data_IF_079363519469
#
_entry.id   IF_079363519469
#
_cell.length_a   1.000
_cell.length_b   1.000
_cell.length_c   1.000
_cell.angle_alpha   90.00
_cell.angle_beta   90.00
_cell.angle_gamma   90.00
#
_symmetry.space_group_name_H-M   'P 1'
#
loop_
_entity.id
_entity.type
_entity.pdbx_description
1 polymer ?
#
# COMPACT_ATOMS: atom_id res chain seq x y z
N UNK A 1 55.85 -58.59 -25.95
CA UNK A 1 54.73 -58.08 -24.87
C UNK A 1 54.36 -56.37 -25.29
N UNK A 2 53.45 -56.68 -25.97
CA UNK A 2 52.84 -54.83 -25.60
C UNK A 2 52.17 -54.49 -24.56
N UNK A 3 52.52 -53.61 -23.92
CA UNK A 3 51.21 -52.95 -22.47
C UNK A 3 50.06 -52.06 -23.75
N UNK A 4 49.02 -52.56 -23.61
CA UNK A 4 47.66 -51.68 -23.47
C UNK A 4 47.50 -50.86 -22.90
N UNK A 5 46.96 -49.27 -22.83
CA UNK A 5 46.94 -48.36 -22.61
C UNK A 5 45.59 -48.40 -23.14
N UNK A 6 44.79 -48.21 -21.56
CA UNK A 6 43.37 -47.70 -21.73
C UNK A 6 43.34 -46.36 -21.04
N UNK A 7 42.70 -45.43 -22.25
CA UNK A 7 42.24 -44.02 -21.78
C UNK A 7 41.58 -43.37 -20.75
N UNK A 8 41.22 -43.30 -19.49
CA UNK A 8 40.84 -42.98 -18.41
C UNK A 8 39.82 -41.74 -18.92
N UNK A 9 38.69 -41.91 -19.44
CA UNK A 9 37.60 -40.72 -19.67
C UNK A 9 36.91 -40.01 -18.72
N UNK A 10 37.79 -38.76 -17.89
CA UNK A 10 36.90 -37.96 -17.10
C UNK A 10 36.10 -37.70 -17.41
N UNK A 11 34.85 -37.63 -16.77
CA UNK A 11 33.24 -37.04 -16.87
C UNK A 11 33.58 -35.82 -15.83
N UNK A 12 33.35 -34.40 -16.32
CA UNK A 12 33.22 -33.77 -15.49
C UNK A 12 31.93 -33.52 -15.41
N UNK A 13 31.38 -33.51 -13.88
CA UNK A 13 29.98 -33.43 -14.22
C UNK A 13 29.98 -31.89 -13.03
N UNK A 14 29.55 -30.78 -14.43
CA UNK A 14 29.57 -29.22 -13.76
C UNK A 14 28.28 -29.85 -12.90
N UNK A 15 28.03 -29.11 -11.74
CA UNK A 15 26.57 -28.80 -11.06
C UNK A 15 27.19 -28.16 -10.94
N UNK A 16 25.37 -27.21 -12.01
CA UNK A 16 25.10 -25.59 -11.97
C UNK A 16 24.20 -25.42 -10.42
N UNK A 17 24.87 -24.66 -9.79
CA UNK A 17 24.22 -23.87 -8.49
C UNK A 17 22.70 -23.68 -8.97
N UNK A 18 21.61 -24.65 -8.53
CA UNK A 18 20.40 -23.89 -8.39
C UNK A 18 19.91 -22.79 -7.59
N UNK A 19 19.82 -21.68 -8.19
CA UNK A 19 19.54 -20.86 -7.77
C UNK A 19 17.83 -20.98 -7.36
N UNK A 20 17.70 -21.39 -5.95
CA UNK A 20 16.60 -21.14 -5.66
C UNK A 20 16.34 -19.41 -5.44
N UNK A 21 15.61 -19.27 -6.20
CA UNK A 21 14.90 -17.89 -6.49
C UNK A 21 13.71 -17.98 -4.79
N UNK A 22 14.09 -17.34 -3.72
CA UNK A 22 13.26 -17.48 -2.82
C UNK A 22 11.93 -16.45 -3.03
N UNK A 23 10.59 -17.43 -3.30
CA UNK A 23 9.45 -16.50 -3.53
C UNK A 23 9.72 -15.96 -2.35
N UNK A 24 9.75 -14.62 -2.74
CA UNK A 24 9.20 -13.24 -1.61
C UNK A 24 7.96 -13.69 -1.24
N UNK A 25 7.73 -13.77 0.21
CA UNK A 25 6.41 -14.04 0.57
C UNK A 25 5.60 -12.78 0.48
N UNK A 26 4.29 -13.68 -0.03
CA UNK A 26 2.96 -12.06 -0.24
C UNK A 26 2.72 -12.07 1.16
N UNK A 27 2.20 -10.99 1.42
CA UNK A 27 1.75 -10.31 3.07
C UNK A 27 0.73 -9.90 2.32
N UNK A 28 -0.55 -10.52 3.27
CA UNK A 28 -2.10 -10.50 3.08
C UNK A 28 -2.17 -10.11 4.46
N UNK A 29 -3.91 -9.60 4.35
CA UNK A 29 -4.91 -9.17 5.60
C UNK A 29 -5.50 -8.57 5.33
N UNK A 30 -6.65 -8.32 6.40
CA UNK A 30 -7.42 -7.33 6.73
C UNK A 30 -7.35 -6.98 7.83
N UNK A 31 -7.90 -5.74 7.43
CA UNK A 31 -8.36 -4.51 8.60
C UNK A 31 -9.44 -3.91 9.09
N UNK A 32 -9.75 -4.46 10.09
CA UNK A 32 -11.15 -4.28 10.64
C UNK A 32 -11.49 -2.41 10.78
N UNK A 33 -11.87 -1.76 10.74
CA UNK A 33 -12.19 -0.31 11.55
C UNK A 33 -13.23 0.05 12.11
N UNK A 34 -13.40 -0.14 13.16
CA UNK A 34 -14.57 0.21 14.42
C UNK A 34 -14.37 1.49 14.95
N UNK A 35 -15.65 2.01 14.85
CA UNK A 35 -16.16 3.42 15.64
C UNK A 35 -17.03 2.78 16.82
N UNK A 36 -17.05 3.09 18.45
CA UNK A 36 -17.35 2.43 18.94
C UNK A 36 -17.54 0.82 18.74
N UNK A 37 -18.71 -0.09 18.11
CA UNK A 37 -18.43 -1.07 18.26
C UNK A 37 -19.10 -1.84 17.19
N UNK A 38 -19.37 -0.83 15.63
CA UNK A 38 -19.75 -0.73 14.35
C UNK A 38 -18.46 -0.84 13.76
N UNK A 39 -18.75 -1.55 13.04
CA UNK A 39 -17.53 -2.00 11.59
C UNK A 39 -17.71 -0.55 10.76
N UNK A 40 -16.84 0.45 10.56
CA UNK A 40 -17.35 1.47 9.51
C UNK A 40 -16.76 1.35 8.59
N UNK A 41 -15.37 0.71 8.09
CA UNK A 41 -14.54 0.50 7.16
C UNK A 41 -14.22 -1.27 7.10
N UNK A 42 -13.87 -2.02 5.78
CA UNK A 42 -13.09 -3.14 6.11
C UNK A 42 -12.24 -2.83 4.94
N UNK A 43 -10.79 -3.35 4.95
CA UNK A 43 -10.09 -3.15 4.19
C UNK A 43 -9.18 -4.76 3.79
N UNK A 44 -9.34 -5.21 2.75
CA UNK A 44 -8.79 -6.29 2.25
C UNK A 44 -7.50 -6.36 1.41
N UNK A 45 -6.21 -6.62 1.96
CA UNK A 45 -5.44 -6.75 0.48
C UNK A 45 -4.12 -7.62 0.79
N UNK A 46 -3.46 -7.31 -0.07
CA UNK A 46 -2.13 -8.18 -0.80
C UNK A 46 -1.40 -7.23 -1.54
N UNK A 47 0.10 -7.86 -0.40
CA UNK A 47 1.11 -6.98 -1.00
C UNK A 47 2.31 -7.78 -1.47
N UNK A 48 2.71 -7.60 -2.65
CA UNK A 48 3.76 -8.55 -2.97
C UNK A 48 5.40 -7.83 -3.39
N UNK A 49 6.86 -8.30 -3.63
CA UNK A 49 7.45 -7.46 -3.66
C UNK A 49 7.25 -6.45 -4.49
N UNK A 50 6.71 -6.08 -5.73
CA UNK A 50 6.43 -5.32 -6.55
C UNK A 50 4.71 -4.66 -6.52
N UNK A 51 4.33 -5.29 -6.11
CA UNK A 51 2.62 -4.74 -6.41
C UNK A 51 2.05 -4.82 -5.13
N UNK A 52 0.75 -3.31 -4.45
CA UNK A 52 0.38 -3.79 -3.44
C UNK A 52 -1.22 -3.82 -3.99
N UNK A 53 -2.00 -4.09 -4.14
CA UNK A 53 -3.64 -4.06 -4.17
C UNK A 53 -4.42 -4.68 -3.58
N UNK A 54 -5.29 -3.99 -2.86
CA UNK A 54 -6.40 -3.67 -1.90
C UNK A 54 -8.02 -3.57 -2.38
N UNK A 55 -9.11 -3.58 -1.44
CA UNK A 55 -10.15 -3.03 -1.60
C UNK A 55 -10.90 -2.85 -0.19
N UNK A 56 -11.33 -1.24 0.17
CA UNK A 56 -12.15 -0.72 1.08
C UNK A 56 -13.31 -0.53 0.71
N UNK A 57 -13.84 -1.23 1.98
CA UNK A 57 -15.53 -0.93 1.92
C UNK A 57 -16.03 0.07 3.03
N UNK A 58 -16.19 0.82 2.68
CA UNK A 58 -16.80 1.79 3.78
C UNK A 58 -18.53 1.26 3.79
N UNK A 59 -18.75 1.55 5.16
CA UNK A 59 -20.22 1.42 5.77
C UNK A 59 -20.81 2.44 5.72
N UNK A 60 -21.08 3.21 4.81
CA UNK A 60 -21.75 4.63 4.68
C UNK A 60 -23.22 4.77 4.37
N UNK A 61 -23.94 5.67 3.68
CA UNK A 61 -25.50 5.42 3.69
C UNK A 61 -25.17 5.24 1.48
N UNK A 62 -23.63 5.54 1.26
CA UNK A 62 -23.76 5.12 -0.62
C UNK A 62 -23.17 3.69 -0.33
N UNK A 63 -22.62 2.96 0.55
CA UNK A 63 -21.98 1.59 0.37
C UNK A 63 -20.89 1.61 -0.54
N UNK A 64 -20.10 2.81 -0.41
CA UNK A 64 -18.89 2.74 -1.21
C UNK A 64 -18.20 2.01 -1.05
N UNK A 65 -17.12 1.03 -2.30
CA UNK A 65 -16.55 0.52 -2.42
C UNK A 65 -15.22 0.72 -3.12
N UNK A 66 -13.66 0.99 -2.89
CA UNK A 66 -12.80 1.96 -3.17
C UNK A 66 -11.68 0.59 -3.39
N UNK A 67 -11.52 -0.24 -4.67
CA UNK A 67 -10.03 -1.08 -5.04
C UNK A 67 -9.17 -0.04 -5.44
N UNK A 68 -8.09 -0.23 -5.19
CA UNK A 68 -6.96 -0.25 -5.35
C UNK A 68 -5.69 -0.89 -6.16
N UNK A 69 -4.51 -0.44 -7.28
CA UNK A 69 -3.44 -1.12 -7.04
C UNK A 69 -2.40 -0.29 -7.01
N UNK A 70 -1.17 -0.06 -7.01
CA UNK A 70 0.08 0.21 -6.33
C UNK A 70 0.69 -0.40 -6.82
N UNK A 71 2.31 0.21 -7.78
CA UNK A 71 3.58 -0.48 -8.43
C UNK A 71 4.50 -0.28 -6.89
N UNK A 72 5.00 -1.13 -6.35
CA UNK A 72 5.77 -0.60 -5.41
C UNK A 72 7.22 -1.05 -6.42
N UNK A 73 8.35 0.28 -6.10
CA UNK A 73 9.65 0.39 -6.45
C UNK A 73 10.30 0.10 -5.56
N UNK A 74 11.60 -0.72 -5.51
CA UNK A 74 13.12 -1.08 -4.80
C UNK A 74 13.24 -0.41 -3.58
N UNK A 75 13.00 0.87 -3.93
CA UNK A 75 12.82 2.36 -2.79
C UNK A 75 11.95 2.32 -1.67
N UNK A 76 10.53 1.37 -2.12
CA UNK A 76 9.43 0.85 -1.45
C UNK A 76 8.64 2.37 -1.68
N UNK A 77 9.23 3.31 -2.79
CA UNK A 77 8.10 4.41 -2.95
C UNK A 77 6.94 3.78 -3.96
N UNK A 78 5.96 4.42 -4.41
CA UNK A 78 4.89 3.93 -4.79
C UNK A 78 4.60 4.53 -6.41
N UNK A 79 5.30 4.60 -7.06
CA UNK A 79 5.02 5.47 -8.38
C UNK A 79 4.05 5.72 -9.05
N UNK A 80 3.49 4.31 -9.08
CA UNK A 80 1.68 4.44 -9.86
C UNK A 80 0.73 3.97 -8.40
N UNK A 81 -0.16 4.81 -8.66
CA UNK A 81 -1.82 4.05 -8.13
C UNK A 81 -2.57 4.35 -9.31
N UNK A 82 -3.67 3.04 -8.82
CA UNK A 82 -4.59 3.05 -9.58
C UNK A 82 -6.48 2.96 -8.82
N UNK A 83 -7.26 4.06 -8.73
CA UNK A 83 -8.28 3.62 -7.91
C UNK A 83 -9.66 3.68 -8.87
N UNK A 84 -10.36 2.76 -7.68
CA UNK A 84 -11.87 2.34 -8.94
C UNK A 84 -12.58 2.62 -7.36
N UNK A 85 -13.64 3.64 -8.05
CA UNK A 85 -14.40 3.62 -6.80
C UNK A 85 -15.89 3.33 -7.27
N UNK A 86 -16.29 2.48 -6.31
CA UNK A 86 -17.97 2.49 -6.90
C UNK A 86 -18.99 2.33 -5.86
N UNK A 87 -20.21 3.13 -6.03
CA UNK A 87 -21.51 2.75 -5.36
C UNK A 87 -22.97 2.12 -5.42
N UNK A 88 -22.67 1.87 -4.13
CA UNK A 88 -24.22 0.66 -3.72
C UNK A 88 -23.90 -0.97 -3.29
N UNK A 89 -24.39 -2.09 -3.77
CA UNK A 89 -24.03 -3.44 -3.35
C UNK A 89 -24.06 -4.35 -4.65
N UNK A 90 -23.22 -5.49 -4.91
CA UNK A 90 -22.74 -6.25 -5.81
C UNK A 90 -24.42 -6.97 -5.55
N UNK A 91 -24.92 -7.02 -4.84
CA UNK A 91 -26.36 -7.61 -4.94
C UNK A 91 -27.64 -7.45 -4.77
N UNK A 92 -28.85 -7.57 -5.72
CA UNK A 92 -29.57 -6.57 -5.34
C UNK A 92 -30.62 -6.08 -6.68
N UNK A 93 -31.36 -5.30 -7.00
CA UNK A 93 -32.00 -4.51 -7.74
C UNK A 93 -31.34 -3.21 -7.98
N UNK A 94 -30.16 -3.00 -7.18
CA UNK A 94 -29.46 -1.69 -7.52
C UNK A 94 -27.51 -2.09 -7.50
N UNK A 95 -27.28 -2.69 -8.37
CA UNK A 95 -25.82 -3.14 -8.29
C UNK A 95 -25.19 -1.91 -8.17
N UNK A 96 -23.28 -2.53 -7.73
CA UNK A 96 -22.55 -1.39 -7.62
C UNK A 96 -22.48 -0.55 -9.28
N UNK A 97 -22.36 0.47 -9.12
CA UNK A 97 -21.64 1.37 -10.09
C UNK A 97 -20.82 2.16 -9.84
N UNK A 98 -19.66 1.99 -11.28
CA UNK A 98 -18.44 2.51 -11.09
C UNK A 98 -18.67 3.76 -11.37
N UNK A 99 -18.56 5.00 -10.19
CA UNK A 99 -18.42 6.54 -10.19
C UNK A 99 -17.51 7.44 -10.45
N UNK A 100 -16.09 6.44 -10.39
CA UNK A 100 -14.90 7.14 -10.70
C UNK A 100 -13.95 5.93 -10.59
N UNK A 101 -12.99 6.33 -11.84
CA UNK A 101 -11.86 5.63 -11.96
C UNK A 101 -10.77 7.19 -11.87
N UNK A 102 -9.68 6.54 -10.81
CA UNK A 102 -8.07 7.53 -10.96
C UNK A 102 -6.78 7.08 -10.97
N UNK A 103 -6.01 7.33 -11.96
CA UNK A 103 -4.34 6.96 -12.03
C UNK A 103 -3.62 7.51 -11.73
N UNK A 104 -2.91 7.87 -10.67
CA UNK A 104 -1.70 9.09 -10.29
C UNK A 104 -0.57 8.03 -10.87
N UNK A 105 0.20 8.98 -11.23
CA UNK A 105 1.64 8.60 -11.76
C UNK A 105 2.75 9.89 -10.93
N UNK A 106 3.34 9.36 -10.05
CA UNK A 106 4.37 10.15 -9.47
C UNK A 106 5.77 10.27 -10.50
N UNK A 107 5.89 11.55 -10.35
CA UNK A 107 7.48 12.13 -11.03
C UNK A 107 8.11 12.97 -9.46
N UNK A 108 8.99 13.36 -9.80
CA UNK A 108 10.07 13.88 -8.95
C UNK A 108 9.61 14.47 -7.89
N UNK A 109 8.80 15.58 -8.22
CA UNK A 109 7.95 17.09 -8.00
C UNK A 109 6.78 16.99 -7.90
N UNK A 110 5.86 16.22 -8.81
CA UNK A 110 4.87 16.44 -9.18
C UNK A 110 3.97 15.01 -9.48
N UNK A 111 2.66 15.22 -9.48
CA UNK A 111 1.85 13.71 -9.61
C UNK A 111 1.07 14.34 -10.33
N UNK A 112 0.75 13.63 -11.65
CA UNK A 112 -0.36 13.57 -12.41
C UNK A 112 -1.38 12.29 -12.61
N UNK A 113 -2.55 13.24 -12.10
CA UNK A 113 -3.66 12.55 -12.21
C UNK A 113 -4.53 12.53 -13.18
N UNK A 114 -4.70 11.48 -13.83
CA UNK A 114 -5.87 11.03 -14.94
C UNK A 114 -6.97 10.31 -14.17
N UNK A 115 -8.43 11.40 -14.39
CA UNK A 115 -9.43 10.61 -13.59
C UNK A 115 -10.92 10.55 -14.38
N UNK A 116 -11.17 9.52 -14.20
CA UNK A 116 -12.44 9.40 -15.51
C UNK A 116 -13.81 9.20 -14.87
N UNK A 117 -14.91 10.18 -15.03
CA UNK A 117 -16.23 10.37 -14.18
C UNK A 117 -17.00 10.53 -15.38
N UNK A 118 -18.14 11.09 -14.66
CA UNK A 118 -19.55 11.23 -15.46
C UNK A 118 -19.18 12.25 -16.40
N UNK A 119 -18.13 13.06 -15.91
CA UNK A 119 -17.96 14.24 -16.86
C UNK A 119 -16.80 14.06 -18.19
N UNK A 120 -16.28 12.48 -17.88
CA UNK A 120 -15.57 12.30 -19.29
C UNK A 120 -14.01 12.20 -18.49
N UNK A 121 -12.54 11.96 -19.15
CA UNK A 121 -11.65 12.21 -19.05
C UNK A 121 -10.92 13.14 -18.37
N UNK A 122 -10.66 13.67 -17.21
CA UNK A 122 -9.78 15.11 -17.14
C UNK A 122 -8.69 14.71 -16.55
N UNK A 123 -7.45 15.06 -16.93
CA UNK A 123 -5.93 15.13 -16.46
C UNK A 123 -5.34 16.13 -15.37
N UNK A 124 -4.69 16.59 -14.54
CA UNK A 124 -4.57 17.40 -13.84
C UNK A 124 -3.34 16.95 -13.55
N UNK A 125 -2.01 17.81 -13.26
CA UNK A 125 -1.12 17.87 -12.84
C UNK A 125 -0.98 18.58 -10.98
N UNK A 126 -0.46 18.24 -10.37
CA UNK A 126 -0.31 18.82 -9.08
C UNK A 126 1.34 18.37 -8.64
N UNK A 127 1.80 19.96 -8.03
CA UNK A 127 2.85 20.15 -7.11
C UNK A 127 2.83 19.53 -6.11
N UNK A 128 4.06 18.00 -5.78
CA UNK A 128 3.82 16.98 -4.42
C UNK A 128 5.60 17.09 -4.23
N UNK A 129 5.70 16.16 -3.47
CA UNK A 129 7.41 16.33 -2.57
C UNK A 129 7.78 14.76 -3.40
N UNK A 130 8.96 14.70 -3.70
CA UNK A 130 10.08 13.80 -4.38
C UNK A 130 9.58 12.53 -2.86
N UNK A 131 8.63 11.22 -3.65
CA UNK A 131 8.73 10.16 -2.82
C UNK A 131 7.16 10.16 -1.83
N UNK A 132 6.50 11.44 -2.14
CA UNK A 132 5.06 10.90 -1.31
C UNK A 132 4.43 10.13 -1.43
N UNK A 133 3.62 9.72 -0.52
CA UNK A 133 3.08 8.36 -0.42
C UNK A 133 1.49 8.93 -0.96
N UNK A 134 1.09 7.72 -1.41
CA UNK A 134 -0.47 8.01 -1.82
C UNK A 134 -1.53 7.95 -0.89
N UNK A 135 -2.43 9.11 -0.66
CA UNK A 135 -2.80 8.82 0.86
C UNK A 135 -4.65 8.59 0.40
N UNK A 136 -5.33 7.68 0.62
CA UNK A 136 -6.50 6.73 0.20
C UNK A 136 -7.39 7.21 1.68
N UNK A 137 -8.02 7.60 2.27
CA UNK A 137 -8.70 7.88 3.09
C UNK A 137 -9.35 6.53 4.36
N UNK A 138 -9.09 6.20 5.13
CA UNK A 138 -9.28 5.00 5.92
C UNK A 138 -8.24 4.09 5.79
N UNK A 139 -7.59 3.94 4.06
CA UNK A 139 -6.86 2.28 3.87
C UNK A 139 -5.18 2.92 4.70
N UNK A 140 -5.33 1.41 5.26
CA UNK A 140 -4.44 1.52 6.33
C UNK A 140 -3.27 0.34 5.47
N UNK A 141 -3.02 0.00 4.98
CA UNK A 141 -2.24 -1.03 3.74
C UNK A 141 -1.40 -0.06 2.83
N UNK A 142 -2.28 1.38 2.85
CA UNK A 142 -0.62 2.42 2.27
C UNK A 142 -0.51 3.09 2.99
N UNK A 143 -1.33 3.51 4.64
CA UNK A 143 -0.20 3.86 5.13
C UNK A 143 0.64 2.83 6.28
N UNK A 144 0.69 2.04 6.01
CA UNK A 144 1.66 0.56 6.14
C UNK A 144 2.72 0.86 5.19
N UNK A 145 2.63 1.16 3.91
CA UNK A 145 4.12 1.35 2.91
C UNK A 145 4.60 2.86 3.41
N UNK A 146 3.82 3.32 3.76
CA UNK A 146 4.68 4.76 4.57
C UNK A 146 5.41 4.14 5.98
N UNK A 147 5.18 3.38 6.69
CA UNK A 147 5.62 2.96 8.07
C UNK A 147 6.96 2.11 7.55
N UNK A 148 6.72 1.34 6.34
CA UNK A 148 7.76 0.22 6.20
C UNK A 148 9.14 1.17 5.31
N UNK A 149 8.59 2.47 4.43
CA UNK A 149 9.66 3.14 4.00
C UNK A 149 10.44 3.69 4.96
N UNK A 150 9.76 4.45 5.84
CA UNK A 150 10.27 5.48 6.74
C UNK A 150 11.42 4.54 7.79
N UNK A 151 11.34 3.32 7.70
CA UNK A 151 12.59 2.45 8.91
C UNK A 151 14.26 1.59 7.60
N UNK A 152 13.54 1.91 6.24
CA UNK A 152 14.60 2.03 4.94
C UNK A 152 15.21 2.96 5.02
N UNK A 153 14.94 4.51 5.80
CA UNK A 153 15.58 5.63 5.05
C UNK A 153 16.18 6.33 6.41
N UNK A 154 17.35 6.13 6.79
CA UNK A 154 18.04 7.17 8.21
C UNK A 154 17.63 8.48 8.36
N UNK A 155 16.50 8.67 9.47
CA UNK A 155 16.12 10.18 9.41
C UNK A 155 14.97 10.01 9.20
N UNK A 156 13.97 9.21 9.11
CA UNK A 156 12.94 8.94 7.66
C UNK A 156 11.71 9.23 8.65
N UNK A 157 11.67 10.64 9.55
CA UNK A 157 10.69 10.81 10.74
C UNK A 157 9.54 11.92 10.17
N UNK A 158 10.18 12.35 8.50
CA UNK A 158 9.29 13.06 7.65
C UNK A 158 8.57 12.43 6.55
N UNK A 159 7.31 12.45 6.15
CA UNK A 159 6.70 12.03 5.46
C UNK A 159 5.89 12.87 4.46
N UNK A 160 5.87 13.04 3.31
CA UNK A 160 4.50 13.60 2.13
C UNK A 160 3.57 12.93 2.30
N UNK A 161 2.43 12.98 2.23
CA UNK A 161 1.13 12.05 1.48
C UNK A 161 0.53 13.05 0.32
N UNK A 162 0.33 12.65 -0.31
CA UNK A 162 -0.50 13.38 -1.17
C UNK A 162 -2.25 12.47 -1.52
N UNK A 163 -2.98 13.15 -1.50
CA UNK A 163 -4.42 13.43 -0.99
C UNK A 163 -4.85 12.48 -2.44
N UNK A 164 -5.14 11.38 -2.94
CA UNK A 164 -5.97 10.99 -3.80
C UNK A 164 -6.96 11.57 -4.45
N UNK A 165 -8.07 12.28 -3.15
CA UNK A 165 -9.30 12.46 -3.46
C UNK A 165 -9.31 13.92 -3.71
N UNK A 166 -8.13 14.87 -2.97
CA UNK A 166 -8.16 16.40 -3.43
C UNK A 166 -7.13 16.89 -3.92
N UNK A 167 -5.80 16.14 -4.39
CA UNK A 167 -4.48 16.34 -5.07
C UNK A 167 -3.68 17.09 -4.08
N UNK A 168 -3.89 17.82 -3.04
CA UNK A 168 -3.08 18.08 -2.38
C UNK A 168 -1.71 17.71 -1.31
N UNK A 169 -0.95 17.37 -1.50
CA UNK A 169 0.38 17.91 -0.55
C UNK A 169 0.46 17.63 0.90
N UNK A 170 0.28 17.10 1.71
CA UNK A 170 0.23 16.92 3.08
C UNK A 170 1.49 16.29 3.78
N UNK A 171 2.24 17.49 4.52
CA UNK A 171 3.42 17.12 5.65
C UNK A 171 2.96 16.14 6.67
N UNK A 172 3.61 15.08 7.04
CA UNK A 172 3.62 14.65 7.82
C UNK A 172 4.54 13.82 8.78
N UNK A 173 4.67 13.56 10.43
CA UNK A 173 5.52 13.49 10.81
C UNK A 173 5.44 11.61 11.34
N UNK A 174 6.07 10.73 11.60
CA UNK A 174 6.04 9.43 12.00
C UNK A 174 6.98 9.57 13.04
N UNK A 175 7.22 9.18 14.34
CA UNK A 175 7.72 9.37 15.68
C UNK A 175 7.43 7.73 16.65
N UNK A 176 8.38 7.39 16.90
CA UNK A 176 8.12 6.09 17.89
C UNK A 176 7.39 6.70 18.97
N UNK A 177 6.48 5.74 19.64
CA UNK A 177 5.54 5.82 20.48
C UNK A 177 6.91 4.42 21.74
N UNK A 178 7.20 3.83 20.96
CA UNK A 178 7.66 2.52 21.60
C UNK A 178 8.61 1.66 20.45
N UNK A 179 8.83 0.32 21.35
CA UNK A 179 9.35 -0.77 20.31
C UNK A 179 9.00 -0.87 19.34
N UNK A 180 7.60 -1.26 19.71
CA UNK A 180 6.20 -1.84 18.69
C UNK A 180 5.28 -1.33 18.33
N UNK A 181 5.23 0.28 18.74
CA UNK A 181 4.53 1.31 18.44
C UNK A 181 4.76 2.87 17.60
N UNK A 182 4.17 3.42 17.15
CA UNK A 182 4.74 4.76 16.30
C UNK A 182 3.60 5.51 16.21
N UNK A 183 3.79 6.84 16.66
CA UNK A 183 2.44 7.87 15.96
C UNK A 183 2.72 8.14 14.60
N UNK A 184 1.69 8.52 13.97
CA UNK A 184 1.64 8.98 12.31
C UNK A 184 0.53 10.05 12.88
N UNK A 185 1.27 11.36 12.49
CA UNK A 185 0.89 12.70 12.59
C UNK A 185 0.30 12.83 11.34
N UNK A 186 -0.76 13.22 9.98
CA UNK A 186 -0.92 13.58 8.77
C UNK A 186 -2.33 14.99 8.85
N UNK A 187 -1.70 15.76 8.78
CA UNK A 187 -2.33 17.64 9.38
C UNK A 187 -2.69 17.17 10.58
N UNK A 188 -4.00 17.86 10.71
CA UNK A 188 -4.42 17.79 12.28
C UNK A 188 -5.37 16.63 12.71
N UNK A 189 -4.64 15.16 11.52
CA UNK A 189 -5.35 13.86 12.28
C UNK A 189 -3.66 12.93 12.85
N UNK A 190 -4.03 12.10 13.78
CA UNK A 190 -2.78 11.52 14.51
C UNK A 190 -3.57 10.28 14.92
N UNK A 191 -2.53 9.01 13.95
CA UNK A 191 -3.05 7.83 14.16
C UNK A 191 -2.23 7.24 15.31
N UNK A 192 -2.03 6.05 16.11
CA UNK A 192 -1.50 5.43 16.91
C UNK A 192 -1.67 4.25 16.25
N UNK A 193 -0.74 3.75 16.33
CA UNK A 193 -0.38 2.25 15.07
C UNK A 193 0.98 1.76 16.32
N UNK A 194 0.19 -0.10 16.10
CA UNK A 194 0.85 -1.01 16.63
C UNK A 194 1.51 -1.43 15.29
N UNK A 195 3.22 -1.16 15.09
CA UNK A 195 3.84 -2.14 14.14
C UNK A 195 4.92 -3.05 14.60
N UNK A 196 5.31 -4.20 13.77
CA UNK A 196 6.01 -4.79 14.12
C UNK A 196 7.82 -4.72 13.78
N UNK A 197 8.04 -5.52 13.89
CA UNK A 197 9.91 -5.28 13.54
C UNK A 197 10.28 -4.85 11.70
N UNK A 198 9.38 -5.73 10.99
CA UNK A 198 8.77 -5.22 9.70
C UNK A 198 8.71 -4.19 9.21
N UNK A 199 8.03 -3.49 10.17
CA UNK A 199 7.12 -2.14 9.83
C UNK A 199 5.38 -2.34 9.55
N UNK A 200 5.35 -3.94 9.59
CA UNK A 200 3.92 -3.96 9.42
C UNK A 200 2.64 -3.48 10.43
N UNK A 201 2.08 -2.61 9.97
CA UNK A 201 0.60 -2.34 11.12
C UNK A 201 -0.35 -3.76 11.75
N UNK A 202 -0.35 -3.67 13.13
CA UNK A 202 -0.97 -4.74 13.59
C UNK A 202 -2.04 -3.92 13.52
N UNK A 203 -2.24 -2.70 13.69
CA UNK A 203 -3.48 -2.09 14.29
C UNK A 203 -3.09 -1.11 15.09
N UNK A 204 -4.15 0.02 15.56
CA UNK A 204 -4.21 0.91 16.14
C UNK A 204 -5.33 2.10 16.24
N UNK A 205 -5.34 3.22 16.72
CA UNK A 205 -6.51 4.05 16.51
C UNK A 205 -6.02 5.34 16.18
N UNK A 206 -7.26 6.23 15.81
CA UNK A 206 -7.35 7.32 15.33
C UNK A 206 -8.37 8.17 16.22
N UNK A 207 -7.28 8.75 17.62
CA UNK A 207 -8.13 9.35 18.57
C UNK A 207 -9.56 10.14 18.05
N UNK A 208 -9.08 10.88 17.97
CA UNK A 208 -10.19 12.50 17.50
C UNK A 208 -11.07 11.78 16.15
N UNK A 209 -11.42 10.70 15.59
CA UNK A 209 -12.61 10.08 15.34
C UNK A 209 -13.08 8.56 15.67
N UNK A 210 -12.52 8.60 17.26
CA UNK A 210 -12.53 7.56 18.04
C UNK A 210 -12.70 5.72 17.33
N UNK A 211 -12.13 5.89 16.10
CA UNK A 211 -11.73 4.77 15.57
C UNK A 211 -10.87 3.79 16.22
N UNK A 212 -10.81 2.59 16.19
CA UNK A 212 -10.06 1.38 16.27
C UNK A 212 -10.13 0.55 14.94
N UNK A 213 -8.59 0.27 14.91
CA UNK A 213 -8.06 -0.42 13.69
C UNK A 213 -7.66 -1.59 14.41
N UNK A 214 -7.99 -3.01 13.58
CA UNK A 214 -7.52 -4.52 14.32
C UNK A 214 -6.98 -4.95 12.81
N UNK A 215 -6.29 -5.57 12.55
CA UNK A 215 -5.48 -6.67 11.90
C UNK A 215 -5.88 -8.14 12.25
N UNK A 216 -7.02 -8.64 10.87
CA UNK A 216 -7.11 -9.82 11.18
C UNK A 216 -6.26 -10.78 9.71
#
# INVERSE_FOLDING_TARGET
MKPLLFPITVILVLAAPAVLRAQAATDSGTFVLLHARDTVALEQFSRGPTKLVGTLALRNAKRTSERYSAVIAPDATLPLVEVTVREGVDSGPRKAKVVQRARVIFKQDSAAVDEVGDAGLMTRVFGTETGAVPYLNLSFALLEQAVRRARLTPGGSKISFFNLGGGQTIAATLSPLGADSVKLDIGDIRFHLRVDSAGRVLGGRIPVQDVVVQRK
#
